data_IF_994635546612
#
_entry.id   IF_994635546612
#
_cell.length_a   1.000
_cell.length_b   1.000
_cell.length_c   1.000
_cell.angle_alpha   90.00
_cell.angle_beta   90.00
_cell.angle_gamma   90.00
#
_symmetry.space_group_name_H-M   'P 1'
#
loop_
_entity.id
_entity.type
_entity.pdbx_description
1 polymer ?
#
# COMPACT_ATOMS: atom_id res chain seq x y z
N UNK A 1 -3.91 -4.40 16.44
CA UNK A 1 -2.89 -4.62 16.00
C UNK A 1 -2.04 -5.97 15.88
N UNK A 2 -2.23 -7.08 16.98
CA UNK A 2 -1.41 -7.63 17.17
C UNK A 2 -1.94 -9.21 16.53
N UNK A 3 -2.69 -9.53 15.77
CA UNK A 3 -3.45 -10.61 14.92
C UNK A 3 -2.26 -10.63 13.82
N UNK A 4 -2.42 -9.46 12.59
CA UNK A 4 -1.50 -9.20 11.86
C UNK A 4 -0.35 -9.13 11.63
N UNK A 5 0.54 -8.58 12.91
CA UNK A 5 1.44 -8.50 13.15
C UNK A 5 2.21 -10.30 13.33
N UNK A 6 1.38 -10.64 14.46
CA UNK A 6 1.68 -12.86 14.31
C UNK A 6 1.81 -12.97 13.23
N UNK A 7 1.04 -12.70 12.59
CA UNK A 7 0.66 -13.63 10.96
C UNK A 7 2.01 -13.04 9.93
N UNK A 8 2.10 -11.82 9.73
CA UNK A 8 2.94 -11.43 9.14
C UNK A 8 4.11 -11.96 9.32
N UNK A 9 4.74 -11.71 11.25
CA UNK A 9 5.97 -12.36 11.35
C UNK A 9 6.25 -13.57 11.03
N UNK A 10 5.02 -14.60 11.06
CA UNK A 10 5.19 -15.91 10.84
C UNK A 10 5.22 -16.15 9.09
N UNK A 11 4.91 -15.63 8.33
CA UNK A 11 4.98 -15.65 6.72
C UNK A 11 6.24 -15.11 6.66
N UNK A 12 7.04 -14.79 7.32
CA UNK A 12 8.32 -13.62 7.20
C UNK A 12 9.69 -14.65 7.79
N UNK A 13 8.95 -15.12 8.37
CA UNK A 13 10.17 -16.18 8.83
C UNK A 13 10.29 -17.55 8.72
N UNK A 14 9.56 -17.74 7.69
CA UNK A 14 9.56 -19.09 6.70
C UNK A 14 10.75 -18.73 5.94
N UNK A 15 11.25 -20.26 6.02
CA UNK A 15 12.43 -20.41 4.99
C UNK A 15 12.26 -20.09 3.64
N UNK A 16 13.09 -18.79 3.39
CA UNK A 16 13.40 -18.72 2.07
C UNK A 16 13.72 -19.65 1.04
N UNK A 17 12.92 -20.48 0.14
CA UNK A 17 13.44 -21.40 -0.99
C UNK A 17 14.29 -20.47 -1.71
N UNK A 18 15.00 -21.26 -2.74
CA UNK A 18 15.90 -20.49 -3.66
C UNK A 18 15.04 -19.92 -4.35
N UNK A 19 13.78 -19.98 -5.34
CA UNK A 19 12.96 -19.04 -5.31
C UNK A 19 12.33 -17.81 -4.98
N UNK A 20 12.22 -17.70 -3.47
CA UNK A 20 11.90 -16.96 -2.58
C UNK A 20 10.75 -17.32 -1.96
N UNK A 21 10.06 -15.79 -1.03
CA UNK A 21 9.08 -16.46 -0.52
C UNK A 21 8.04 -14.77 -0.36
N UNK A 22 7.05 -14.88 -0.90
CA UNK A 22 5.96 -13.49 -1.15
C UNK A 22 4.64 -13.38 -0.50
N UNK A 23 5.05 -12.20 0.45
CA UNK A 23 3.88 -11.93 0.89
C UNK A 23 3.24 -10.12 0.91
N UNK A 24 1.78 -10.04 0.70
CA UNK A 24 1.48 -9.07 0.25
C UNK A 24 0.86 -8.12 1.63
N UNK A 25 1.49 -6.47 1.98
CA UNK A 25 0.69 -6.21 2.68
C UNK A 25 -0.89 -4.93 2.24
N UNK A 26 -1.43 -5.41 1.81
CA UNK A 26 -2.74 -4.66 1.11
C UNK A 26 -3.37 -3.51 2.54
N UNK A 27 -3.26 -2.46 1.72
CA UNK A 27 -4.06 -1.57 2.32
C UNK A 27 -3.74 0.12 2.22
N UNK A 28 -5.08 0.58 2.43
CA UNK A 28 -4.84 2.13 2.03
C UNK A 28 -4.06 2.79 2.36
N UNK A 29 -3.42 4.20 1.78
CA UNK A 29 -2.25 4.77 2.05
C UNK A 29 -2.99 5.73 3.67
N UNK A 30 -1.28 6.29 4.18
CA UNK A 30 -1.69 6.70 6.08
C UNK A 30 -1.97 5.48 6.53
N UNK A 31 -2.31 4.26 6.48
CA UNK A 31 -2.77 3.66 7.56
C UNK A 31 -2.07 3.22 8.49
N UNK A 32 -0.55 3.63 8.66
CA UNK A 32 0.17 2.81 9.55
C UNK A 32 1.54 1.74 9.20
N UNK A 33 1.26 1.33 7.69
CA UNK A 33 2.03 0.59 7.37
C UNK A 33 3.68 0.38 7.36
N UNK A 34 3.91 1.74 7.09
CA UNK A 34 5.34 1.75 7.40
C UNK A 34 5.41 1.70 8.52
N UNK A 35 4.93 2.13 9.45
CA UNK A 35 5.32 2.09 11.37
C UNK A 35 5.43 0.56 11.66
N UNK A 36 4.02 0.21 10.77
CA UNK A 36 4.41 -1.22 10.98
C UNK A 36 5.52 -2.15 10.70
N UNK A 37 6.13 -1.94 8.87
CA UNK A 37 7.30 -2.44 8.26
C UNK A 37 8.70 -1.97 8.94
N UNK A 38 8.48 -1.20 9.55
CA UNK A 38 9.62 -1.30 10.63
C UNK A 38 9.31 -1.73 11.70
N UNK A 39 8.17 -1.35 12.56
CA UNK A 39 8.31 -2.58 13.44
C UNK A 39 8.56 -4.09 13.95
N UNK A 40 8.01 -4.50 12.31
CA UNK A 40 8.13 -5.81 11.61
C UNK A 40 9.34 -6.56 11.11
N UNK A 41 10.38 -5.08 10.88
CA UNK A 41 12.26 -5.16 10.82
C UNK A 41 13.00 -5.40 11.74
N UNK A 42 12.45 -4.51 12.39
CA UNK A 42 13.28 -4.53 14.10
C UNK A 42 12.71 -5.99 14.60
N UNK A 43 11.88 -6.79 14.53
CA UNK A 43 11.28 -7.76 15.67
C UNK A 43 12.16 -9.11 14.56
N UNK A 44 12.23 -8.90 13.27
CA UNK A 44 12.28 -10.22 12.58
C UNK A 44 14.13 -10.38 12.47
N UNK A 45 14.61 -8.93 12.74
CA UNK A 45 16.28 -8.91 13.08
C UNK A 45 16.80 -9.43 14.15
N UNK A 46 18.07 -10.88 14.05
CA UNK A 46 18.57 -11.63 14.88
C UNK A 46 19.42 -12.00 14.44
N UNK A 47 20.15 -12.53 15.54
CA UNK A 47 21.69 -13.16 15.04
C UNK A 47 21.92 -14.34 13.80
N UNK A 48 20.70 -14.68 13.60
CA UNK A 48 20.46 -15.68 11.95
C UNK A 48 19.43 -14.97 11.19
N UNK A 49 18.94 -14.39 10.83
CA UNK A 49 17.83 -13.43 10.54
C UNK A 49 18.02 -12.16 10.24
N UNK A 50 18.26 -11.19 9.35
CA UNK A 50 18.53 -9.42 9.17
C UNK A 50 17.07 -9.26 8.32
N UNK A 51 16.10 -8.48 8.44
CA UNK A 51 15.31 -7.85 7.67
C UNK A 51 15.58 -6.26 7.42
N UNK A 52 15.42 -5.96 5.81
CA UNK A 52 15.49 -4.46 5.49
C UNK A 52 14.26 -4.03 5.23
N UNK A 53 13.90 -2.42 5.17
CA UNK A 53 12.59 -1.61 5.06
C UNK A 53 13.28 -0.86 3.52
N UNK A 54 12.64 -1.64 2.56
CA UNK A 54 13.32 -0.45 0.96
C UNK A 54 12.52 0.30 0.51
N UNK A 55 12.52 1.48 1.73
CA UNK A 55 11.43 2.90 0.79
C UNK A 55 11.60 3.24 -0.51
N UNK A 56 10.79 2.67 -1.28
CA UNK A 56 10.92 2.80 -2.96
C UNK A 56 10.42 4.54 -3.08
N UNK A 57 9.75 4.93 -2.09
CA UNK A 57 9.37 6.62 -2.30
C UNK A 57 10.41 7.58 -2.73
N UNK A 58 11.92 7.26 -1.67
CA UNK A 58 12.92 7.48 -1.87
C UNK A 58 13.50 8.38 -3.53
N UNK A 59 13.26 7.00 -4.03
CA UNK A 59 13.40 6.63 -5.56
C UNK A 59 13.08 6.95 -6.70
N UNK A 60 11.50 7.32 -6.25
CA UNK A 60 10.50 7.82 -7.08
C UNK A 60 10.26 9.37 -7.78
N UNK A 61 10.78 9.60 -8.65
CA UNK A 61 10.60 11.04 -9.05
C UNK A 61 9.52 11.86 -8.98
N UNK A 62 8.66 10.81 -9.62
CA UNK A 62 7.08 11.50 -9.53
C UNK A 62 6.01 10.08 -9.55
N UNK A 63 4.85 10.63 -9.87
CA UNK A 63 3.69 9.92 -9.69
C UNK A 63 3.05 9.22 -10.97
N UNK A 64 4.43 8.36 -11.29
CA UNK A 64 3.98 7.65 -12.96
C UNK A 64 4.04 6.14 -12.33
N UNK A 65 2.91 4.80 -13.30
CA UNK A 65 2.67 3.97 -13.09
C UNK A 65 4.09 3.26 -13.57
N UNK A 66 4.62 2.38 -12.06
CA UNK A 66 5.65 1.58 -12.42
C UNK A 66 5.06 0.05 -12.86
N UNK A 67 5.51 -0.48 -14.17
CA UNK A 67 5.94 -1.69 -14.89
C UNK A 67 6.90 -2.74 -13.89
N UNK A 68 6.55 -3.74 -14.05
CA UNK A 68 7.78 -4.83 -13.29
C UNK A 68 8.97 -4.34 -13.82
N UNK A 69 9.49 -4.25 -14.59
CA UNK A 69 11.24 -4.18 -14.49
C UNK A 69 11.09 -2.81 -13.65
N UNK A 70 10.76 -1.45 -14.12
CA UNK A 70 11.46 -0.34 -13.32
C UNK A 70 11.02 -0.46 -11.86
N UNK A 71 9.85 -1.29 -11.43
CA UNK A 71 9.94 -2.20 -9.77
C UNK A 71 11.33 -2.94 -9.37
N UNK A 72 11.57 -3.80 -10.58
CA UNK A 72 12.45 -4.59 -10.16
C UNK A 72 13.93 -3.60 -10.06
N UNK A 73 14.03 -2.83 -10.61
CA UNK A 73 15.51 -1.79 -11.03
C UNK A 73 15.17 -1.12 -9.48
N UNK A 74 13.93 -0.10 -8.94
CA UNK A 74 13.87 0.41 -8.17
C UNK A 74 14.20 -0.76 -6.63
N UNK A 75 13.83 -1.40 -6.75
CA UNK A 75 14.12 -2.81 -5.25
C UNK A 75 15.45 -2.86 -5.68
N UNK A 76 16.69 -3.07 -6.70
CA UNK A 76 17.82 -3.32 -6.90
C UNK A 76 18.46 -2.16 -6.35
N UNK A 77 18.30 -1.23 -6.76
CA UNK A 77 18.73 0.15 -6.40
C UNK A 77 18.60 0.47 -4.87
N UNK A 78 17.58 0.24 -4.32
CA UNK A 78 16.95 0.51 -2.84
C UNK A 78 18.07 -0.78 -2.10
N UNK A 79 17.74 -1.92 -2.49
CA UNK A 79 18.76 -2.80 -2.09
C UNK A 79 19.70 -2.36 -1.88
N UNK A 80 21.12 -2.20 -3.10
CA UNK A 80 22.16 -1.61 -2.95
C UNK A 80 22.74 -0.58 -2.44
N UNK A 81 21.92 0.18 -2.01
CA UNK A 81 22.22 1.64 -1.00
C UNK A 81 22.31 1.13 0.21
N UNK A 82 20.81 0.35 0.61
CA UNK A 82 21.27 -0.08 1.90
C UNK A 82 22.30 -1.43 2.65
N UNK A 83 22.31 -1.94 1.36
CA UNK A 83 23.70 -2.79 1.83
C UNK A 83 25.39 -2.02 1.32
N UNK A 84 24.60 -1.05 0.69
CA UNK A 84 26.64 -0.11 1.33
C UNK A 84 26.88 0.54 1.80
N UNK A 85 25.48 0.07 3.38
CA UNK A 85 26.37 0.55 4.63
C UNK A 85 27.08 -0.29 5.43
N UNK A 86 27.56 -0.14 6.42
CA UNK A 86 28.90 -0.62 7.52
C UNK A 86 28.00 -1.74 7.84
N UNK A 87 26.86 -1.44 7.99
CA UNK A 87 26.55 -2.88 9.18
C UNK A 87 25.50 -3.95 8.14
N UNK A 88 25.94 -4.23 6.66
CA UNK A 88 25.71 -4.85 5.89
C UNK A 88 26.44 -4.93 5.10
N UNK A 89 26.69 -5.13 3.69
CA UNK A 89 27.95 -5.29 2.86
C UNK A 89 28.91 -4.28 2.89
N UNK A 90 28.64 -3.03 3.05
CA UNK A 90 29.42 -1.62 3.24
C UNK A 90 30.99 -1.69 4.10
N UNK A 91 31.93 -0.86 4.11
CA UNK A 91 32.65 -0.67 4.51
C UNK A 91 32.67 0.53 5.64
N UNK A 92 33.31 0.65 6.73
CA UNK A 92 33.50 1.89 7.68
C UNK A 92 34.88 2.51 7.00
N UNK A 93 35.76 2.08 6.06
CA UNK A 93 37.15 2.41 5.14
C UNK A 93 36.38 2.56 3.78
N UNK A 94 36.42 3.36 3.36
CA UNK A 94 36.31 4.02 1.97
C UNK A 94 37.06 3.37 0.83
N UNK A 95 37.85 3.13 1.64
CA UNK A 95 39.14 2.24 0.67
C UNK A 95 38.98 0.73 0.41
N UNK A 96 38.14 0.17 1.39
CA UNK A 96 37.92 -1.46 1.16
C UNK A 96 37.47 -1.31 -0.15
N UNK A 97 37.02 -2.55 -1.09
CA UNK A 97 36.93 -2.89 -1.69
C UNK A 97 35.58 -3.24 -1.82
N UNK A 98 34.51 -2.69 -3.03
CA UNK A 98 33.31 -3.04 -3.08
C UNK A 98 32.97 -3.97 -2.89
N UNK A 99 31.59 -4.57 -2.33
CA UNK A 99 31.33 -5.83 -2.56
C UNK A 99 30.92 -5.98 -4.00
N UNK A 100 31.29 -7.61 -4.49
CA UNK A 100 31.23 -7.41 -5.99
C UNK A 100 29.65 -7.89 -6.37
N UNK A 101 28.98 -8.08 -5.54
CA UNK A 101 27.75 -8.10 -5.93
C UNK A 101 26.95 -6.96 -6.21
N UNK A 102 27.30 -5.64 -5.13
CA UNK A 102 26.91 -4.34 -5.47
C UNK A 102 27.52 -3.60 -7.06
N UNK A 103 28.88 -4.53 -7.26
CA UNK A 103 29.77 -3.71 -8.33
C UNK A 103 29.18 -4.70 -9.55
N UNK A 104 28.35 -5.59 -9.27
CA UNK A 104 27.47 -6.13 -10.43
C UNK A 104 26.51 -5.50 -11.46
N UNK A 105 25.83 -5.19 -9.99
CA UNK A 105 24.77 -4.06 -10.17
C UNK A 105 25.03 -3.20 -11.09
N UNK A 106 26.04 -2.08 -10.67
CA UNK A 106 26.50 -1.19 -11.17
C UNK A 106 27.06 -1.17 -12.54
N UNK A 107 28.15 -2.59 -12.58
CA UNK A 107 28.30 -2.30 -14.21
C UNK A 107 27.15 -2.86 -14.81
N UNK A 108 26.18 -3.84 -14.75
CA UNK A 108 24.91 -4.04 -15.42
C UNK A 108 24.13 -2.61 -15.77
N UNK A 109 23.78 -1.35 -14.60
CA UNK A 109 23.21 -0.03 -14.55
C UNK A 109 24.13 0.81 -16.24
N UNK A 110 25.31 0.30 -16.16
CA UNK A 110 26.44 1.18 -17.50
C UNK A 110 26.21 0.43 -18.47
N UNK A 111 26.16 -1.27 -18.52
CA UNK A 111 25.83 -1.34 -19.56
C UNK A 111 24.75 -1.89 -20.54
N UNK A 112 23.77 -2.50 -19.67
CA UNK A 112 22.63 -2.74 -19.55
C UNK A 112 21.36 -1.21 -19.69
N UNK A 113 21.37 -1.13 -19.18
CA UNK A 113 20.59 0.19 -18.98
C UNK A 113 21.42 1.70 -19.28
N UNK A 114 22.43 1.36 -19.82
CA UNK A 114 23.06 2.75 -20.66
C UNK A 114 23.27 4.00 -19.45
N UNK A 115 23.33 3.24 -18.28
CA UNK A 115 23.61 4.97 -17.07
C UNK A 115 25.25 5.11 -17.39
N UNK A 116 25.55 6.55 -17.55
CA UNK A 116 26.38 7.37 -17.46
C UNK A 116 26.94 7.77 -16.16
N UNK A 117 28.17 6.49 -15.68
CA UNK A 117 28.32 7.05 -14.19
C UNK A 117 27.90 6.54 -13.46
N UNK A 118 27.70 5.40 -12.68
CA UNK A 118 27.27 4.71 -11.24
C UNK A 118 28.20 4.16 -10.63
N UNK A 119 28.82 4.95 -9.39
CA UNK A 119 29.85 4.45 -8.18
C UNK A 119 28.84 3.59 -7.05
N UNK A 120 28.70 2.40 -6.52
CA UNK A 120 28.07 1.70 -5.31
C UNK A 120 27.96 2.76 -4.59
N UNK A 121 28.96 3.94 -3.99
CA UNK A 121 28.69 4.70 -2.72
C UNK A 121 27.86 6.09 -3.21
N UNK A 122 27.71 6.59 -4.48
CA UNK A 122 26.88 7.43 -5.00
C UNK A 122 25.69 6.97 -5.72
N UNK A 123 25.47 6.08 -6.17
CA UNK A 123 24.64 5.03 -6.60
C UNK A 123 22.74 5.73 -6.28
N UNK A 124 22.66 6.22 -4.94
CA UNK A 124 21.51 6.38 -4.58
C UNK A 124 21.47 7.68 -5.43
N UNK A 125 22.54 8.59 -4.89
CA UNK A 125 22.24 9.87 -4.88
C UNK A 125 22.13 10.32 -6.46
N UNK A 126 22.94 9.65 -7.32
CA UNK A 126 22.69 9.92 -9.08
C UNK A 126 21.39 9.61 -9.41
N UNK A 127 21.26 8.09 -8.73
CA UNK A 127 19.73 7.51 -8.92
C UNK A 127 18.94 8.65 -8.65
N UNK A 128 18.55 9.04 -7.62
CA UNK A 128 17.57 10.07 -7.38
C UNK A 128 17.34 11.38 -8.45
N UNK A 129 18.87 12.06 -8.61
CA UNK A 129 18.96 13.22 -9.31
C UNK A 129 18.22 12.43 -10.72
N UNK A 130 18.40 11.46 -11.14
CA UNK A 130 18.72 11.14 -12.92
C UNK A 130 17.06 10.34 -13.21
N UNK A 131 16.66 9.48 -12.14
CA UNK A 131 15.38 8.47 -11.98
C UNK A 131 14.61 8.81 -13.43
N UNK A 132 14.09 10.17 -13.57
CA UNK A 132 12.99 10.59 -14.50
C UNK A 132 13.72 10.52 -16.02
N UNK A 133 14.61 11.13 -16.11
CA UNK A 133 15.44 10.36 -17.09
C UNK A 133 16.33 9.12 -17.65
N UNK A 134 16.51 8.06 -16.40
CA UNK A 134 16.38 6.73 -16.37
C UNK A 134 15.65 5.53 -16.36
N UNK A 135 13.99 6.16 -16.00
CA UNK A 135 12.97 5.29 -16.39
C UNK A 135 12.30 5.64 -17.90
N UNK A 136 12.67 6.79 -18.23
CA UNK A 136 11.64 7.13 -19.73
C UNK A 136 12.26 6.18 -20.71
N UNK A 137 13.77 6.29 -20.98
CA UNK A 137 14.28 5.26 -21.81
C UNK A 137 13.90 4.04 -21.38
N UNK A 138 13.82 3.17 -20.42
CA UNK A 138 13.40 1.94 -20.17
C UNK A 138 12.11 1.36 -20.39
N UNK A 139 11.27 2.64 -20.36
CA UNK A 139 9.80 2.45 -20.83
C UNK A 139 9.20 1.93 -22.56
N UNK A 140 10.29 2.87 -22.98
CA UNK A 140 10.44 2.78 -24.72
C UNK A 140 11.20 1.28 -25.46
N UNK A 141 11.95 0.42 -24.54
CA UNK A 141 12.74 -0.30 -24.65
C UNK A 141 11.33 -1.63 -25.37
N UNK A 142 11.41 -2.02 -26.44
CA UNK A 142 10.97 -3.39 -27.01
C UNK A 142 11.20 -4.29 -26.13
N UNK A 143 9.43 -5.16 -26.16
CA UNK A 143 9.54 -6.13 -25.30
C UNK A 143 10.87 -7.33 -24.63
N UNK A 144 11.14 -7.83 -26.12
CA UNK A 144 11.88 -8.78 -26.38
C UNK A 144 13.03 -8.58 -25.42
N UNK A 145 13.34 -6.68 -25.45
CA UNK A 145 14.75 -6.29 -24.81
C UNK A 145 13.88 -6.70 -23.17
N UNK A 146 13.32 -6.35 -22.74
CA UNK A 146 12.84 -5.98 -21.27
C UNK A 146 12.79 -7.28 -20.34
N UNK A 147 11.89 -8.34 -21.21
CA UNK A 147 12.27 -9.54 -20.34
C UNK A 147 14.13 -10.17 -19.95
N UNK A 148 14.48 -10.18 -21.05
CA UNK A 148 15.94 -10.78 -20.24
C UNK A 148 16.64 -9.89 -18.81
N UNK A 149 16.33 -8.88 -19.14
CA UNK A 149 16.58 -7.51 -18.15
C UNK A 149 15.85 -7.36 -16.72
N UNK A 150 14.48 -7.95 -17.06
CA UNK A 150 13.71 -8.48 -15.70
C UNK A 150 14.52 -9.63 -15.13
N UNK A 151 15.32 -10.91 -15.83
CA UNK A 151 15.62 -11.62 -15.18
C UNK A 151 16.71 -11.37 -14.82
N UNK A 152 17.30 -10.63 -15.24
CA UNK A 152 19.14 -10.21 -14.67
C UNK A 152 18.93 -9.37 -13.60
N UNK A 153 18.14 -8.35 -13.46
CA UNK A 153 17.62 -7.80 -12.16
C UNK A 153 17.27 -8.95 -11.09
N UNK A 154 16.52 -9.81 -11.48
CA UNK A 154 16.15 -11.15 -10.32
C UNK A 154 17.50 -11.61 -9.94
N UNK A 155 18.14 -12.39 -11.17
CA UNK A 155 19.43 -12.50 -10.43
C UNK A 155 20.38 -11.26 -9.56
N UNK A 156 20.55 -10.45 -9.76
CA UNK A 156 21.22 -9.51 -9.39
C UNK A 156 20.52 -9.61 -8.15
N UNK A 157 19.44 -8.96 -7.44
CA UNK A 157 19.40 -9.24 -6.53
C UNK A 157 19.22 -10.13 -5.56
N UNK A 158 19.48 -11.29 -6.32
CA UNK A 158 19.36 -12.37 -5.48
C UNK A 158 21.20 -13.09 -5.28
N UNK A 159 21.69 -12.50 -5.85
CA UNK A 159 23.11 -12.65 -5.63
C UNK A 159 23.55 -11.31 -4.67
N UNK A 160 23.16 -10.18 -4.50
CA UNK A 160 23.12 -9.24 -3.25
C UNK A 160 22.74 -10.09 -1.78
N UNK A 161 21.44 -10.71 -2.36
CA UNK A 161 20.86 -11.40 -0.98
C UNK A 161 22.23 -12.17 -0.50
N UNK A 162 22.41 -13.30 -1.49
CA UNK A 162 23.71 -14.70 -1.68
C UNK A 162 24.53 -14.15 -0.48
N UNK A 163 25.42 -12.85 -0.86
CA UNK A 163 26.26 -11.97 -0.83
C UNK A 163 26.49 -11.42 1.02
N UNK A 164 25.27 -10.95 1.55
CA UNK A 164 24.60 -10.64 2.57
C UNK A 164 24.97 -11.89 3.42
N UNK A 165 23.96 -12.82 3.12
CA UNK A 165 23.65 -14.17 3.75
C UNK A 165 25.19 -14.75 4.59
N UNK A 166 25.96 -14.81 3.21
CA UNK A 166 26.80 -15.49 3.42
C UNK A 166 27.96 -14.65 4.27
N UNK A 167 28.54 -13.37 4.31
CA UNK A 167 29.28 -12.44 5.14
C UNK A 167 28.61 -12.22 6.30
N UNK A 168 27.14 -12.46 6.72
CA UNK A 168 26.99 -13.10 8.31
C UNK A 168 26.33 -13.87 8.82
N UNK A 169 26.27 -14.92 7.75
CA UNK A 169 26.06 -16.55 7.89
C UNK A 169 24.55 -16.25 8.26
N UNK A 170 23.70 -15.67 7.62
CA UNK A 170 22.36 -15.61 8.18
C UNK A 170 21.81 -17.13 7.51
N UNK A 171 20.60 -17.54 8.00
CA UNK A 171 19.64 -18.53 7.48
C UNK A 171 18.71 -17.85 6.64
N UNK A 172 18.17 -16.34 6.65
CA UNK A 172 17.19 -15.92 6.31
C UNK A 172 17.60 -14.44 5.92
N UNK A 173 17.22 -13.91 4.89
CA UNK A 173 16.83 -12.70 4.89
C UNK A 173 15.76 -11.83 4.33
N UNK A 174 15.08 -11.00 5.08
CA UNK A 174 13.30 -10.44 5.10
C UNK A 174 13.73 -8.86 3.46
N UNK A 175 13.27 -9.06 2.99
CA UNK A 175 12.81 -7.71 2.34
C UNK A 175 11.54 -6.88 2.53
N UNK A 176 11.49 -6.05 3.26
CA UNK A 176 9.99 -5.59 3.48
C UNK A 176 10.08 -4.14 2.17
N UNK A 177 9.41 -4.57 1.21
CA UNK A 177 9.30 -3.74 0.07
C UNK A 177 8.38 -2.40 0.48
N UNK A 178 8.41 -1.13 0.85
CA UNK A 178 7.48 -0.07 1.11
C UNK A 178 6.88 1.07 0.04
N UNK A 179 5.70 2.03 0.40
CA UNK A 179 5.46 2.55 -0.71
C UNK A 179 4.65 2.50 -1.55
N UNK A 180 4.64 1.29 -1.77
CA UNK A 180 4.13 1.15 -3.24
C UNK A 180 3.03 1.78 -3.73
N UNK A 181 2.18 1.73 -2.53
CA UNK A 181 0.44 2.23 -2.73
C UNK A 181 1.14 3.87 -2.80
N UNK A 182 1.93 4.48 -2.84
CA UNK A 182 2.30 5.96 -2.99
C UNK A 182 2.50 6.42 -4.51
N UNK A 183 2.29 5.17 -5.14
CA UNK A 183 2.50 5.22 -6.66
C UNK A 183 0.50 5.56 -7.34
N UNK A 184 0.59 6.87 -6.72
CA UNK A 184 -0.74 7.87 -7.32
C UNK A 184 -0.04 8.43 -8.70
N UNK A 185 -1.62 8.74 -9.78
CA UNK A 185 -1.44 9.76 -10.39
C UNK A 185 -2.41 10.78 -10.45
N UNK A 186 -1.92 12.50 -10.28
CA UNK A 186 -3.81 12.56 -9.88
C UNK A 186 -4.26 12.75 -11.37
N UNK A 187 -5.87 12.24 -10.80
CA UNK A 187 -7.21 12.69 -11.63
C UNK A 187 -7.06 11.44 -12.25
N UNK A 188 -7.84 11.67 -13.52
CA UNK A 188 -8.35 10.58 -14.44
C UNK A 188 -6.70 9.79 -15.00
N UNK A 189 -5.78 9.86 -14.73
CA UNK A 189 -4.59 8.76 -14.85
C UNK A 189 -4.62 7.52 -13.28
N UNK A 190 -5.23 7.82 -12.55
CA UNK A 190 -5.79 6.95 -11.64
C UNK A 190 -6.11 5.37 -12.20
N UNK A 191 -6.94 5.36 -13.05
CA UNK A 191 -7.33 3.80 -13.45
C UNK A 191 -6.17 3.50 -14.23
N UNK A 192 -5.06 4.38 -15.11
CA UNK A 192 -4.38 3.84 -15.78
C UNK A 192 -2.99 3.31 -15.01
N UNK A 193 -2.99 4.06 -14.48
CA UNK A 193 -2.09 3.74 -13.01
C UNK A 193 -2.33 2.18 -12.10
N UNK A 194 -4.01 2.13 -11.80
CA UNK A 194 -4.25 1.12 -11.04
C UNK A 194 -3.82 -0.10 -12.19
N UNK A 195 -4.46 0.23 -13.47
CA UNK A 195 -4.21 -1.33 -14.05
C UNK A 195 -2.90 -1.61 -14.49
N UNK A 196 -1.56 -0.95 -14.48
CA UNK A 196 -0.43 -1.04 -14.84
C UNK A 196 -0.03 -1.93 -13.11
N UNK A 197 -0.52 -1.36 -12.37
CA UNK A 197 -0.07 -2.11 -10.85
C UNK A 197 -0.53 -3.27 -10.41
N UNK A 198 -1.86 -3.42 -11.13
CA UNK A 198 -2.49 -4.58 -10.95
C UNK A 198 -1.82 -5.44 -11.59
N UNK A 199 -1.42 -5.20 -13.40
CA UNK A 199 -0.91 -6.23 -13.78
C UNK A 199 0.26 -6.55 -13.13
N UNK A 200 1.12 -5.87 -12.65
CA UNK A 200 2.39 -6.36 -12.39
C UNK A 200 2.23 -6.92 -10.39
N UNK A 201 1.24 -6.89 -10.14
CA UNK A 201 0.82 -7.60 -8.54
C UNK A 201 0.43 -8.70 -8.82
N UNK A 202 -0.38 -8.96 -9.91
CA UNK A 202 -1.57 -9.86 -10.59
C UNK A 202 -0.51 -10.77 -11.58
N UNK A 203 -0.25 -10.57 -12.84
CA UNK A 203 0.21 -11.17 -13.84
C UNK A 203 1.40 -11.47 -13.79
N UNK A 204 2.45 -10.68 -13.23
CA UNK A 204 3.89 -10.56 -12.64
C UNK A 204 4.03 -11.34 -11.25
N UNK A 205 3.57 -12.05 -10.91
CA UNK A 205 3.59 -12.26 -9.35
C UNK A 205 4.69 -13.45 -9.37
N UNK A 206 5.05 -14.35 -10.39
CA UNK A 206 6.17 -15.06 -9.91
C UNK A 206 7.57 -14.44 -10.15
N UNK A 207 7.71 -12.89 -10.94
CA UNK A 207 8.90 -12.15 -11.48
C UNK A 207 8.44 -11.06 -9.89
N UNK A 208 7.77 -10.76 -9.03
CA UNK A 208 8.19 -10.26 -8.09
C UNK A 208 8.72 -11.48 -6.47
N UNK A 209 8.48 -12.66 -6.96
CA UNK A 209 9.27 -13.71 -6.09
C UNK A 209 10.75 -13.35 -6.28
N UNK A 210 11.62 -12.72 -5.17
CA UNK A 210 12.88 -12.41 -5.38
C UNK A 210 13.76 -13.49 -4.60
N UNK A 211 15.18 -13.94 -5.58
CA UNK A 211 15.44 -14.98 -5.16
C UNK A 211 16.29 -15.39 -3.85
N UNK A 212 15.94 -16.22 -2.67
CA UNK A 212 16.69 -16.30 -1.45
C UNK A 212 16.38 -15.58 -0.55
N UNK A 213 15.58 -14.49 -0.80
CA UNK A 213 14.83 -13.73 0.41
C UNK A 213 13.14 -13.98 0.13
N UNK A 214 12.72 -13.93 1.95
CA UNK A 214 11.32 -13.69 1.95
C UNK A 214 10.97 -11.84 2.05
N UNK A 215 9.94 -11.79 1.04
CA UNK A 215 9.62 -10.58 0.83
C UNK A 215 8.11 -9.84 0.74
N UNK A 216 8.12 -8.98 1.84
CA UNK A 216 6.72 -8.49 1.90
C UNK A 216 6.79 -6.97 1.14
N UNK A 217 5.67 -6.76 0.05
CA UNK A 217 5.49 -5.66 -0.16
C UNK A 217 4.26 -5.22 0.38
N UNK A 218 4.73 -3.95 0.69
CA UNK A 218 3.64 -2.81 1.08
C UNK A 218 2.81 -2.61 -0.11
N UNK A 219 1.09 -2.89 -0.74
CA UNK A 219 0.64 -3.23 -1.55
C UNK A 219 -0.21 -2.10 -1.60
N UNK A 220 -1.10 -1.99 -3.05
CA UNK A 220 -2.40 -0.44 -2.54
C UNK A 220 -3.58 -1.24 -2.38
N UNK A 221 -4.75 -0.92 -1.55
CA UNK A 221 -5.80 -1.06 -0.96
C UNK A 221 -6.77 -2.08 -2.18
N UNK A 222 -6.11 -1.61 -3.21
CA UNK A 222 -7.56 -1.88 -4.29
C UNK A 222 -7.24 -3.38 -4.90
N UNK A 223 -5.80 -4.00 -4.41
CA UNK A 223 -5.92 -5.55 -4.72
C UNK A 223 -6.86 -6.43 -4.01
N UNK A 224 -7.56 -6.08 -2.72
CA UNK A 224 -8.39 -6.38 -1.91
C UNK A 224 -10.06 -6.54 -3.21
N UNK A 225 -9.83 -6.26 -4.21
CA UNK A 225 -10.50 -6.86 -4.92
C UNK A 225 -10.77 -7.57 -6.41
N UNK A 226 -9.46 -8.55 -6.10
CA UNK A 226 -9.08 -9.11 -6.49
C UNK A 226 -8.87 -10.42 -6.12
N UNK A 227 -9.94 -11.08 -5.05
CA UNK A 227 -9.91 -12.35 -4.47
C UNK A 227 -9.10 -13.80 -4.63
N UNK A 228 -9.02 -14.18 -6.39
CA UNK A 228 -7.95 -14.91 -6.83
C UNK A 228 -6.71 -14.59 -6.17
N UNK A 229 -5.92 -13.35 -6.36
CA UNK A 229 -4.55 -13.51 -5.50
C UNK A 229 -4.56 -13.79 -4.11
N UNK A 230 -5.26 -13.90 -2.92
CA UNK A 230 -5.21 -14.40 -1.81
C UNK A 230 -4.71 -15.52 -1.57
N UNK A 231 -5.34 -16.48 -2.48
CA UNK A 231 -4.49 -17.84 -2.68
C UNK A 231 -3.03 -17.93 -3.03
N UNK A 232 -3.06 -17.12 -4.23
CA UNK A 232 -1.52 -17.36 -5.14
C UNK A 232 -0.27 -16.61 -4.05
N UNK A 233 -0.38 -15.47 -3.23
CA UNK A 233 0.05 -14.90 -2.21
C UNK A 233 -0.25 -15.29 -0.64
N UNK A 234 0.73 -15.13 0.00
CA UNK A 234 0.57 -14.66 1.38
C UNK A 234 -0.16 -13.33 1.92
N UNK A 235 -1.35 -12.92 1.54
CA UNK A 235 -2.22 -11.65 1.57
C UNK A 235 -2.07 -11.40 2.62
N UNK A 236 -2.17 -9.99 3.32
CA UNK A 236 -2.42 -9.64 4.52
C UNK A 236 -3.20 -8.39 4.58
N UNK A 237 -4.45 -8.02 4.11
CA UNK A 237 -4.93 -6.77 4.19
C UNK A 237 -4.97 -6.13 5.86
N UNK A 238 -4.95 -5.08 5.47
CA UNK A 238 -5.02 -4.28 6.34
C UNK A 238 -6.17 -3.66 6.31
N UNK A 239 -6.82 -3.57 7.57
CA UNK A 239 -8.30 -3.23 7.95
C UNK A 239 -8.11 -1.77 8.95
N UNK A 240 -9.38 -0.87 8.57
CA UNK A 240 -9.66 -0.23 9.45
C UNK A 240 -10.20 -0.97 10.44
N UNK A 241 -9.23 -0.40 11.76
CA UNK A 241 -10.33 -0.88 13.15
C UNK A 241 -11.84 -0.33 12.98
N UNK A 242 -13.11 -1.41 12.54
CA UNK A 242 -14.26 -0.61 12.48
C UNK A 242 -14.85 -0.26 13.92
N UNK A 243 -14.99 1.24 14.21
CA UNK A 243 -15.78 1.95 15.50
C UNK A 243 -17.31 0.87 15.26
N UNK A 244 -17.67 -0.03 14.87
CA UNK A 244 -19.14 -0.97 14.86
C UNK A 244 -18.54 -2.06 15.45
N UNK A 245 -19.42 -2.89 16.02
CA UNK A 245 -18.90 -4.21 16.38
C UNK A 245 -19.34 -5.27 15.15
N UNK A 246 -20.58 -5.23 14.29
CA UNK A 246 -20.28 -6.17 13.34
C UNK A 246 -21.02 -6.04 11.98
N UNK A 247 -20.76 -6.28 10.91
CA UNK A 247 -22.08 -6.39 9.89
C UNK A 247 -23.22 -6.34 10.19
N UNK A 248 -24.08 -5.16 9.10
CA UNK A 248 -25.32 -4.89 10.01
C UNK A 248 -25.95 -4.22 10.91
N UNK A 249 -24.45 -3.90 11.75
CA UNK A 249 -24.70 -3.10 12.81
C UNK A 249 -23.92 -1.77 12.77
N UNK A 250 -24.42 -0.69 12.98
CA UNK A 250 -24.04 0.76 12.52
C UNK A 250 -23.50 1.36 13.87
N UNK A 251 -23.83 0.73 15.26
CA UNK A 251 -23.01 1.23 16.61
C UNK A 251 -21.83 1.15 16.70
N UNK A 252 -21.82 2.35 17.22
CA UNK A 252 -20.22 2.19 17.52
C UNK A 252 -19.49 1.78 18.49
N UNK A 253 -18.22 0.88 18.25
CA UNK A 253 -17.76 0.00 19.43
C UNK A 253 -16.41 0.62 20.28
N UNK A 254 -17.17 0.98 21.32
CA UNK A 254 -16.68 2.07 22.56
C UNK A 254 -14.90 1.58 22.90
N UNK A 255 -14.87 -0.04 22.77
CA UNK A 255 -13.50 -0.24 23.03
C UNK A 255 -12.95 0.08 22.11
N UNK A 256 -13.04 0.13 20.80
CA UNK A 256 -12.50 0.01 19.21
C UNK A 256 -11.91 1.62 18.97
N UNK A 257 -12.78 2.66 19.29
CA UNK A 257 -12.91 3.88 19.63
C UNK A 257 -11.43 4.49 20.91
N UNK A 258 -11.74 3.97 22.25
CA UNK A 258 -10.76 4.10 22.77
C UNK A 258 -9.40 3.97 22.19
N UNK A 259 -9.44 2.21 21.80
CA UNK A 259 -7.63 2.24 21.11
C UNK A 259 -7.67 2.84 20.42
N UNK A 260 -7.65 3.03 19.26
CA UNK A 260 -7.90 4.36 18.66
C UNK A 260 -7.62 5.69 19.24
N UNK A 261 -7.94 6.36 19.84
CA UNK A 261 -7.74 7.64 20.85
C UNK A 261 -6.68 7.26 21.38
N UNK A 262 -6.39 6.29 22.25
CA UNK A 262 -5.01 5.84 22.55
C UNK A 262 -4.11 5.90 22.19
N UNK A 263 -3.71 5.80 20.09
CA UNK A 263 -2.95 5.53 19.59
C UNK A 263 -2.72 6.54 18.83
N UNK A 264 -3.66 7.60 18.73
CA UNK A 264 -3.60 8.85 18.18
C UNK A 264 -3.30 10.16 19.24
N UNK A 265 -3.50 10.19 20.20
CA UNK A 265 -3.61 11.08 21.14
C UNK A 265 -1.99 11.20 21.62
N UNK A 266 -0.89 10.84 21.61
CA UNK A 266 0.36 10.78 21.89
C UNK A 266 1.10 11.69 20.86
N UNK A 267 0.49 11.81 19.47
CA UNK A 267 1.18 12.72 18.45
C UNK A 267 -0.25 14.62 18.57
N UNK A 268 -0.71 14.11 19.18
CA UNK A 268 -1.74 15.32 18.96
C UNK A 268 -1.77 15.83 20.83
N UNK A 269 -1.12 16.34 21.50
CA UNK A 269 -0.62 16.77 22.58
C UNK A 269 -2.02 17.86 22.90
N UNK A 270 -2.27 18.77 21.98
CA UNK A 270 -3.24 20.05 21.75
C UNK A 270 -4.88 19.43 21.82
N UNK A 271 -4.56 17.93 21.40
CA UNK A 271 -6.46 17.64 21.43
C UNK A 271 -6.64 17.11 22.55
N UNK A 272 -5.69 17.20 23.72
CA UNK A 272 -6.69 16.80 24.99
C UNK A 272 -7.35 17.92 25.27
N UNK A 273 -7.55 19.37 24.76
CA UNK A 273 -8.64 20.46 24.93
C UNK A 273 -9.75 20.03 24.17
N UNK A 274 -9.99 18.92 23.31
CA UNK A 274 -11.22 18.50 23.06
C UNK A 274 -12.01 17.94 23.77
N UNK A 275 -13.19 17.96 23.84
CA UNK A 275 -14.36 17.56 25.08
C UNK A 275 -14.89 15.57 23.99
N UNK A 276 -14.73 15.03 25.21
CA UNK A 276 -15.28 13.43 25.05
C UNK A 276 -16.09 13.72 23.27
N UNK A 277 -16.69 14.42 23.28
CA UNK A 277 -17.98 14.28 22.18
C UNK A 277 -17.47 14.84 21.03
N UNK A 278 -16.53 15.33 21.26
CA UNK A 278 -16.27 15.88 19.50
C UNK A 278 -15.12 14.66 19.53
N UNK A 279 -14.24 14.07 20.13
CA UNK A 279 -13.42 12.93 19.92
C UNK A 279 -14.28 11.80 19.61
N UNK A 280 -15.36 11.58 20.08
CA UNK A 280 -16.41 10.19 19.43
C UNK A 280 -16.74 10.71 18.29
N UNK A 281 -16.87 11.68 17.75
CA UNK A 281 -17.66 12.48 16.27
C UNK A 281 -16.17 12.16 15.74
N UNK A 282 -15.20 12.44 15.83
CA UNK A 282 -13.97 12.47 14.78
C UNK A 282 -13.48 10.83 14.80
N UNK A 283 -13.49 10.07 15.89
CA UNK A 283 -12.95 8.64 15.41
C UNK A 283 -14.19 8.12 15.09
N UNK A 284 -15.50 8.27 14.76
CA UNK A 284 -16.74 8.14 14.23
C UNK A 284 -16.75 8.04 12.27
N UNK A 285 -16.32 9.15 12.24
CA UNK A 285 -15.83 9.94 10.91
C UNK A 285 -14.84 9.44 10.67
N UNK A 286 -13.80 9.21 11.16
CA UNK A 286 -12.48 8.57 10.66
C UNK A 286 -12.75 7.04 9.62
N UNK A 287 -13.73 6.32 9.87
CA UNK A 287 -13.66 5.20 10.02
C UNK A 287 -13.01 4.05 10.37
N UNK A 288 -12.40 4.63 11.57
CA UNK A 288 -11.38 3.92 12.48
C UNK A 288 -10.19 3.95 11.41
N UNK A 289 -9.67 4.68 10.81
CA UNK A 289 -8.09 4.80 9.82
C UNK A 289 -7.72 6.03 10.84
N UNK A 290 -6.21 5.66 10.86
CA UNK A 290 -5.59 6.36 11.70
C UNK A 290 -5.15 7.50 10.88
N UNK A 291 -4.71 7.70 9.66
CA UNK A 291 -4.32 8.98 9.10
C UNK A 291 -5.59 9.66 8.34
N UNK A 292 -6.79 9.02 8.40
CA UNK A 292 -7.83 10.03 8.50
C UNK A 292 -7.94 10.96 9.49
N UNK A 293 -8.21 9.83 11.32
CA UNK A 293 -8.11 10.75 11.83
C UNK A 293 -7.40 11.91 12.36
N UNK A 294 -6.18 11.34 12.13
CA UNK A 294 -4.76 12.39 11.94
C UNK A 294 -5.03 13.88 10.76
N UNK A 295 -5.67 14.11 10.18
CA UNK A 295 -6.05 14.59 9.25
C UNK A 295 -7.17 15.56 9.66
N UNK A 296 -8.64 14.61 10.18
CA UNK A 296 -9.86 15.51 10.76
C UNK A 296 -8.97 16.12 12.50
N UNK A 297 -7.82 15.69 12.98
CA UNK A 297 -7.62 16.52 14.33
C UNK A 297 -6.92 17.92 13.59
N UNK A 298 -6.05 17.61 12.93
CA UNK A 298 -5.56 19.13 12.32
C UNK A 298 -6.07 19.95 11.77
N UNK A 299 -7.38 19.96 10.66
CA UNK A 299 -8.16 20.31 10.40
C UNK A 299 -9.37 20.91 11.43
N UNK A 300 -9.31 20.19 12.44
CA UNK A 300 -10.48 20.55 13.48
C UNK A 300 -9.43 21.83 14.77
N UNK A 301 -8.19 21.24 14.74
CA UNK A 301 -7.76 21.92 15.66
C UNK A 301 -7.03 23.51 14.79
N UNK A 302 -6.93 23.33 13.93
CA UNK A 302 -7.27 24.55 12.97
C UNK A 302 -7.90 25.22 13.17
N UNK A 303 -9.22 24.88 12.74
CA UNK A 303 -10.25 25.50 13.19
C UNK A 303 -10.55 26.12 14.63
N UNK A 304 -10.33 25.56 16.06
CA UNK A 304 -10.59 25.55 16.98
C UNK A 304 -9.62 26.98 17.00
N UNK A 305 -8.56 27.31 16.42
CA UNK A 305 -7.74 28.82 16.73
C UNK A 305 -8.44 29.83 16.00
N UNK A 306 -9.37 29.67 14.68
CA UNK A 306 -10.21 30.58 13.98
C UNK A 306 -11.66 30.61 14.89
N UNK A 307 -12.08 29.57 15.59
CA UNK A 307 -13.39 29.54 16.02
C UNK A 307 -13.26 28.40 17.20
N UNK A 308 -13.54 29.44 18.82
CA UNK A 308 -13.33 28.87 19.92
C UNK A 308 -15.07 27.69 20.02
N UNK A 309 -15.79 28.03 19.41
CA UNK A 309 -17.27 27.19 19.54
C UNK A 309 -17.26 26.00 18.55
N UNK A 310 -16.26 24.95 18.18
CA UNK A 310 -16.12 23.47 17.47
C UNK A 310 -17.56 22.94 17.73
N UNK A 311 -18.51 23.62 18.10
CA UNK A 311 -19.76 22.64 17.99
C UNK A 311 -20.98 22.97 17.02
N UNK A 312 -20.38 24.35 16.34
CA UNK A 312 -21.26 24.47 15.18
C UNK A 312 -20.10 24.42 14.40
N UNK A 313 -18.96 24.61 14.12
CA UNK A 313 -18.03 24.47 13.09
C UNK A 313 -17.58 23.16 13.08
N UNK A 314 -17.35 22.10 13.97
CA UNK A 314 -17.30 20.66 13.36
C UNK A 314 -17.86 19.70 12.00
N UNK A 315 -19.61 20.21 12.26
CA UNK A 315 -20.33 19.63 11.20
C UNK A 315 -20.00 19.76 9.75
N UNK A 316 -19.73 21.58 9.62
CA UNK A 316 -19.43 21.93 8.19
C UNK A 316 -18.00 21.43 7.92
N UNK A 317 -16.83 21.44 8.74
CA UNK A 317 -15.89 20.50 8.60
C UNK A 317 -15.84 18.95 7.96
N UNK A 318 -16.55 18.56 8.70
CA UNK A 318 -17.19 17.05 8.11
C UNK A 318 -17.49 17.05 7.28
N UNK A 319 -18.31 18.04 6.62
CA UNK A 319 -18.92 17.58 5.57
C UNK A 319 -18.46 18.18 4.57
N UNK A 320 -17.36 19.43 4.85
CA UNK A 320 -16.29 19.27 3.68
C UNK A 320 -15.33 18.27 3.02
N UNK A 321 -15.12 17.11 3.98
CA UNK A 321 -14.55 15.79 4.34
C UNK A 321 -15.07 15.08 3.51
N UNK A 322 -16.77 15.03 3.63
CA UNK A 322 -17.54 14.03 3.18
C UNK A 322 -17.58 14.74 1.60
N UNK A 323 -17.58 16.17 0.99
CA UNK A 323 -18.02 16.32 -0.03
C UNK A 323 -16.73 15.80 -1.00
N UNK A 324 -15.60 16.33 -0.33
CA UNK A 324 -14.36 15.78 -1.07
C UNK A 324 -14.02 14.36 -1.23
N UNK A 325 -14.82 13.20 -0.66
CA UNK A 325 -14.76 11.95 -0.87
C UNK A 325 -15.95 11.86 -1.70
N UNK A 326 -16.85 12.43 -1.89
CA UNK A 326 -18.01 12.27 -3.13
C UNK A 326 -17.77 12.62 -4.68
N UNK A 327 -17.77 13.96 -4.21
CA UNK A 327 -17.68 15.21 -5.48
C UNK A 327 -16.79 13.97 -6.64
N UNK A 328 -15.78 13.61 -6.59
CA UNK A 328 -14.98 13.14 -7.55
C UNK A 328 -15.59 11.52 -7.51
N UNK A 329 -16.96 11.09 -7.75
CA UNK A 329 -17.28 10.04 -8.21
C UNK A 329 -17.90 9.88 -8.86
N UNK A 330 -18.37 8.72 -10.05
CA UNK A 330 -18.96 9.00 -11.24
C UNK A 330 -20.36 8.35 -10.63
N UNK A 331 -21.16 8.56 -11.36
CA UNK A 331 -22.91 7.81 -11.19
C UNK A 331 -22.76 6.31 -10.96
N UNK A 332 -22.23 5.73 -11.57
CA UNK A 332 -21.73 4.54 -11.67
C UNK A 332 -21.49 3.65 -10.15
N UNK A 333 -20.09 4.88 -9.43
CA UNK A 333 -19.54 4.80 -8.59
C UNK A 333 -20.20 4.60 -7.20
N UNK A 334 -21.42 5.39 -7.46
CA UNK A 334 -22.39 5.66 -6.09
C UNK A 334 -23.31 4.68 -6.14
N UNK A 335 -23.71 4.35 -7.60
CA UNK A 335 -24.44 2.68 -7.33
C UNK A 335 -23.95 1.21 -7.22
N UNK A 336 -22.54 1.73 -6.97
CA UNK A 336 -21.28 0.17 -6.69
C UNK A 336 -21.12 0.36 -4.81
N UNK A 337 -21.61 1.95 -4.58
CA UNK A 337 -20.50 1.79 -2.98
C UNK A 337 -22.10 1.72 -2.49
N UNK A 338 -23.07 1.90 -2.75
CA UNK A 338 -24.73 1.54 -2.23
C UNK A 338 -25.18 0.34 -2.24
N UNK A 339 -24.50 -0.95 -2.83
CA UNK A 339 -24.54 -1.91 -3.22
C UNK A 339 -23.61 -2.66 -1.96
N UNK A 340 -22.82 -2.08 -1.70
CA UNK A 340 -21.31 -2.14 -0.53
C UNK A 340 -22.29 -2.49 0.54
N UNK A 341 -22.41 -0.90 0.69
CA UNK A 341 -23.36 -0.48 2.02
C UNK A 341 -24.50 -1.21 2.49
N UNK A 342 -25.11 -2.02 1.25
CA UNK A 342 -26.43 -2.73 1.68
C UNK A 342 -25.51 -4.23 1.98
N UNK A 343 -24.59 -4.87 0.95
CA UNK A 343 -24.28 -6.24 1.17
C UNK A 343 -23.40 -5.98 2.26
N UNK A 344 -22.18 -5.20 2.51
CA UNK A 344 -20.78 -5.34 3.54
C UNK A 344 -19.84 -6.53 2.60
N UNK A 345 -20.19 -6.51 1.15
CA UNK A 345 -19.51 -7.62 0.50
C UNK A 345 -19.10 -7.03 -0.42
N UNK A 346 -17.65 -7.11 -1.35
CA UNK A 346 -17.20 -6.88 -2.62
C UNK A 346 -17.61 -8.35 -3.49
N UNK A 347 -18.26 -8.71 -2.99
CA UNK A 347 -18.95 -10.09 -3.94
C UNK A 347 -20.41 -9.51 -4.67
N UNK A 348 -19.67 -8.78 -5.34
CA UNK A 348 -20.55 -8.44 -7.03
C UNK A 348 -20.89 -8.95 -8.23
N UNK A 349 -22.02 -8.77 -8.87
CA UNK A 349 -22.51 -9.77 -9.94
C UNK A 349 -21.84 -9.56 -11.11
N UNK A 350 -20.52 -8.27 -11.37
CA UNK A 350 -19.78 -8.45 -12.37
C UNK A 350 -18.19 -8.56 -12.14
N UNK A 351 -17.24 -8.89 -12.96
CA UNK A 351 -16.18 -8.73 -12.88
C UNK A 351 -15.43 -7.55 -13.44
N UNK A 352 -16.59 -6.90 -14.18
CA UNK A 352 -16.17 -5.39 -14.87
C UNK A 352 -15.98 -4.36 -13.63
N UNK A 353 -16.43 -4.61 -12.58
CA UNK A 353 -17.00 -3.70 -11.77
C UNK A 353 -15.15 -3.43 -10.84
N UNK A 354 -14.63 -4.65 -10.79
CA UNK A 354 -13.07 -4.46 -10.20
C UNK A 354 -12.33 -3.20 -10.64
N UNK A 355 -12.10 -2.93 -10.99
CA UNK A 355 -11.19 -1.90 -11.31
C UNK A 355 -11.90 -0.40 -10.47
N UNK A 356 -13.23 -0.14 -10.66
CA UNK A 356 -13.93 0.64 -9.90
C UNK A 356 -13.96 0.40 -8.68
N UNK A 357 -13.74 -1.05 -8.06
CA UNK A 357 -14.21 -1.31 -6.67
C UNK A 357 -12.45 -0.53 -6.10
N UNK A 358 -11.41 -0.92 -7.13
CA UNK A 358 -9.85 -0.87 -6.27
C UNK A 358 -10.08 0.87 -6.47
N UNK A 359 -10.05 1.59 -7.21
CA UNK A 359 -10.28 3.12 -7.21
C UNK A 359 -11.01 3.65 -5.56
N UNK A 360 -12.10 2.97 -5.53
CA UNK A 360 -13.13 3.65 -4.07
C UNK A 360 -12.26 3.18 -2.94
N UNK A 361 -11.60 1.59 -2.81
CA UNK A 361 -10.46 1.00 -2.10
C UNK A 361 -9.51 2.46 -1.65
N UNK A 362 -8.81 2.64 -2.84
CA UNK A 362 -7.92 3.63 -3.04
C UNK A 362 -8.03 5.16 -2.81
N UNK A 363 -9.28 5.49 -3.03
CA UNK A 363 -9.77 6.87 -2.41
C UNK A 363 -10.30 6.77 -1.29
N UNK A 364 -10.42 5.68 -0.43
CA UNK A 364 -11.10 5.53 0.64
C UNK A 364 -12.24 6.00 0.55
N UNK A 365 -12.94 5.96 -0.44
CA UNK A 365 -14.32 5.81 -0.73
C UNK A 365 -14.94 4.79 0.12
N UNK A 366 -14.28 3.64 -0.06
CA UNK A 366 -14.44 2.00 0.48
C UNK A 366 -13.74 1.87 1.12
N UNK A 367 -14.26 0.64 1.81
CA UNK A 367 -13.25 0.56 3.54
C UNK A 367 -13.17 -0.61 4.15
N UNK A 368 -12.16 -1.48 3.83
CA UNK A 368 -12.01 -2.55 4.30
C UNK A 368 -12.17 -2.84 6.15
N UNK A 369 -13.09 -3.87 6.24
CA UNK A 369 -12.94 -3.46 7.80
C UNK A 369 -12.81 -4.80 8.35
N UNK A 370 -12.30 -4.64 10.12
CA UNK A 370 -12.45 -6.41 10.80
C UNK A 370 -12.59 -5.84 12.69
N UNK A 371 -13.73 -6.32 12.92
CA UNK A 371 -13.95 -6.60 14.38
C UNK A 371 -12.96 -7.36 15.29
N UNK A 372 -12.62 -7.12 16.83
CA UNK A 372 -11.92 -7.92 17.82
C UNK A 372 -11.93 -9.41 17.27
N UNK A 373 -13.48 -10.34 16.54
CA UNK A 373 -13.55 -11.26 16.46
C UNK A 373 -13.33 -11.37 15.19
N UNK A 374 -12.27 -11.04 14.44
CA UNK A 374 -11.24 -11.44 13.39
C UNK A 374 -12.65 -11.42 12.00
N UNK A 375 -14.29 -11.29 12.09
CA UNK A 375 -14.52 -10.77 11.08
C UNK A 375 -14.57 -9.62 10.43
N UNK A 376 -14.50 -10.61 8.84
CA UNK A 376 -14.11 -9.16 7.73
C UNK A 376 -15.16 -8.94 6.95
N UNK A 377 -15.79 -7.04 6.46
CA UNK A 377 -16.41 -7.23 5.46
C UNK A 377 -15.81 -5.65 4.94
N UNK A 378 -16.92 -5.21 4.11
CA UNK A 378 -16.47 -4.04 3.37
C UNK A 378 -17.45 -3.01 3.49
N UNK A 379 -17.35 -1.52 3.84
CA UNK A 379 -18.40 -0.63 3.73
C UNK A 379 -18.05 0.32 3.05
N UNK A 380 -19.21 1.40 2.65
CA UNK A 380 -18.92 2.64 2.25
C UNK A 380 -18.01 3.40 3.63
N UNK A 381 -16.95 4.71 3.62
CA UNK A 381 -16.68 5.21 4.30
C UNK A 381 -18.17 6.44 5.35
N UNK A 382 -17.95 6.25 6.87
CA UNK A 382 -18.88 6.38 7.59
C UNK A 382 -19.43 7.86 6.63
N UNK A 383 -18.78 8.96 6.86
CA UNK A 383 -18.94 10.51 6.37
C UNK A 383 -20.05 10.33 4.58
N UNK A 384 -19.73 9.23 4.05
CA UNK A 384 -20.82 8.96 3.01
C UNK A 384 -22.11 8.59 3.42
N UNK A 385 -22.32 7.66 4.46
CA UNK A 385 -23.21 6.91 4.75
C UNK A 385 -24.46 8.02 4.46
N UNK A 386 -24.84 9.31 4.68
CA UNK A 386 -25.99 9.68 4.61
C UNK A 386 -26.67 9.65 2.60
N UNK A 387 -25.83 9.62 2.21
CA UNK A 387 -25.82 9.82 0.05
C UNK A 387 -26.19 8.22 0.50
N UNK A 388 -25.38 7.17 0.56
CA UNK A 388 -25.34 5.74 0.30
C UNK A 388 -26.34 5.28 1.02
N UNK A 389 -27.56 5.64 1.92
CA UNK A 389 -28.21 4.98 2.88
C UNK A 389 -29.41 5.17 2.55
N UNK A 390 -29.67 6.52 1.28
CA UNK A 390 -31.04 6.65 0.67
C UNK A 390 -31.04 5.49 -0.90
N UNK A 391 -32.34 5.47 -0.12
CA UNK A 391 -33.20 4.14 -1.55
C UNK A 391 -32.67 4.71 -2.96
N UNK A 392 -32.47 3.75 -3.90
CA UNK A 392 -32.43 4.11 -4.99
C UNK A 392 -33.55 4.64 -5.69
N UNK A 393 -33.79 5.54 -6.27
CA UNK A 393 -35.09 5.58 -7.08
C UNK A 393 -35.42 4.24 -8.13
N UNK A 394 -36.08 3.57 -7.87
CA UNK A 394 -36.40 2.24 -9.05
C UNK A 394 -35.98 3.09 -10.41
N UNK A 395 -34.97 2.16 -10.82
CA UNK A 395 -34.53 2.42 -11.72
C UNK A 395 -35.59 1.53 -13.00
N UNK A 396 -35.69 2.23 -14.18
CA UNK A 396 -36.05 2.05 -15.07
C UNK A 396 -36.03 0.98 -15.77
N UNK A 397 -37.25 -0.15 -15.77
CA UNK A 397 -36.63 -1.72 -16.03
C UNK A 397 -35.97 -1.75 -17.12
N UNK A 398 -34.85 -2.66 -16.78
CA UNK A 398 -34.03 -3.36 -17.24
C UNK A 398 -34.69 -3.74 -19.01
N UNK A 399 -34.64 -2.78 -19.89
CA UNK A 399 -34.93 -3.25 -21.31
C UNK A 399 -34.52 -4.89 -21.85
N UNK A 400 -34.80 -6.06 -21.02
CA UNK A 400 -34.94 -7.28 -21.33
C UNK A 400 -35.05 -6.84 -22.80
N UNK A 401 -33.89 -7.19 -23.58
CA UNK A 401 -33.78 -7.52 -24.88
C UNK A 401 -35.13 -8.59 -25.09
N UNK A 402 -36.14 -7.98 -25.62
CA UNK A 402 -37.18 -8.65 -26.56
C UNK A 402 -36.39 -9.02 -27.89
N UNK A 403 -35.41 -10.16 -28.08
CA UNK A 403 -35.52 -10.74 -29.07
C UNK A 403 -36.68 -12.08 -29.69
N UNK A 404 -37.54 -11.47 -30.69
CA UNK A 404 -38.34 -12.50 -30.78
C UNK A 404 -38.00 -13.79 -31.49
N UNK A 405 -38.92 -14.90 -31.69
CA UNK A 405 -38.37 -15.91 -31.94
C UNK A 405 -38.46 -15.91 -33.44
N UNK A 406 -36.70 -16.80 -33.69
CA UNK A 406 -36.79 -16.71 -35.21
C UNK A 406 -37.47 -17.72 -35.50
N UNK A 407 -38.86 -17.61 -36.41
CA UNK A 407 -39.16 -18.73 -37.02
C UNK A 407 -38.79 -19.11 -38.59
#
# INVERSE_FOLDING_TARGET
MTALHRTLLRQAQRPAAPQGHLTYLIGPPSTGKTAHLTALADALTSPTQRAYRLDLLAYLPDTTPLDTLELLLLVAVALADRLSKPDALGHADPFEPIDPALQALSHWLVTEAELDCVTPGVLYTEFQRRANGLLRPLRALHPDRREPMVHDLRQLIGQMVLALKTRHQLRSVVLLVDSLERLRAPGQALEGVMARMLTVFDHDLPLLRLPHAATVYSAPAGLAAWPHLVPLVDACVWHAARAVHRPGNRAPDEAVLAELRAAAEPAWPEAQALDAATWHTLLCASGGQIGVLHRLLSDTLDAFDDQPDLSAALPALLARHADALWSPLLPEDHALLRRVYQHQTLSLAHADDRPRLAALLESQALLAYRNAAGQQWFDAHPLLWPWVSEPMPASVPDEAGDNPPSN
#
